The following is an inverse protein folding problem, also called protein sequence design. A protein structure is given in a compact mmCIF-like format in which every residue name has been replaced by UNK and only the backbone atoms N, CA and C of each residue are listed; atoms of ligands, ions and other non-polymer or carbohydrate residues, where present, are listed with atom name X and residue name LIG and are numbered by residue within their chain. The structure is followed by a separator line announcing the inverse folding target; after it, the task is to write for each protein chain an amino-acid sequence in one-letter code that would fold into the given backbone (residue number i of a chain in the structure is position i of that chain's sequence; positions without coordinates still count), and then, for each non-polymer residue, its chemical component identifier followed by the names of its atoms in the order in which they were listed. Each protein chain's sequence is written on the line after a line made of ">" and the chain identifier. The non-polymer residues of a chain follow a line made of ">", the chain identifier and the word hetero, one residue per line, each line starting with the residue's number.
data_IF_687294858424
#
_entry.id   IF_687294858424
#
_cell.length_a   1.000
_cell.length_b   1.000
_cell.length_c   1.000
_cell.angle_alpha   90.00
_cell.angle_beta   90.00
_cell.angle_gamma   90.00
#
_symmetry.space_group_name_H-M   'P 1'
#
loop_
_entity.id
_entity.type
_entity.pdbx_description
1 polymer ?
#
# COMPACT_ATOMS: atom_id res chain seq x y z
N UNK A 1 -10.02 19.15 1.54
CA UNK A 1 -11.23 18.32 1.25
C UNK A 1 -10.41 17.51 -0.13
N UNK A 2 -9.77 16.06 0.36
CA UNK A 2 -9.89 15.49 -0.69
C UNK A 2 -10.91 14.42 -2.22
N UNK A 3 -10.39 14.82 -3.12
CA UNK A 3 -11.46 13.78 -4.22
C UNK A 3 -11.19 12.71 -3.88
N UNK A 4 -11.84 11.65 -4.17
CA UNK A 4 -12.07 10.41 -4.56
C UNK A 4 -10.89 9.43 -4.98
N UNK A 5 -10.66 10.12 -6.14
CA UNK A 5 -9.29 9.74 -6.71
C UNK A 5 -8.03 9.72 -6.07
N UNK A 6 -7.53 10.96 -5.23
CA UNK A 6 -6.80 11.43 -4.40
C UNK A 6 -6.81 10.08 -3.20
N UNK A 7 -7.78 9.30 -2.88
CA UNK A 7 -8.38 8.65 -2.19
C UNK A 7 -7.44 7.58 -2.62
N UNK A 8 -7.82 7.22 -3.62
CA UNK A 8 -7.45 6.02 -4.10
C UNK A 8 -6.01 6.07 -4.51
N UNK A 9 -5.54 6.91 -5.09
CA UNK A 9 -3.87 7.05 -5.02
C UNK A 9 -2.96 6.74 -3.82
N UNK A 10 -3.82 7.07 -2.56
CA UNK A 10 -2.99 7.31 -1.15
C UNK A 10 -3.80 6.10 -0.72
N UNK A 11 -4.30 4.72 -0.88
CA UNK A 11 -5.21 3.95 -0.37
C UNK A 11 -3.95 3.04 0.39
N UNK A 12 -3.28 2.56 -0.68
CA UNK A 12 -2.19 2.07 0.00
C UNK A 12 -0.95 1.99 0.90
N UNK A 13 -0.87 3.28 0.73
CA UNK A 13 0.29 4.03 1.97
C UNK A 13 -0.57 3.80 2.72
N UNK A 14 -1.97 4.37 3.17
CA UNK A 14 -3.04 4.15 3.99
C UNK A 14 -3.02 2.98 4.94
N UNK A 15 -3.15 2.06 4.14
CA UNK A 15 -3.41 0.71 4.68
C UNK A 15 -1.97 -0.17 4.93
N UNK A 16 -0.70 0.02 4.71
CA UNK A 16 0.67 -0.02 5.00
C UNK A 16 1.32 0.78 5.92
N UNK A 17 0.29 1.75 6.26
CA UNK A 17 0.89 2.60 7.75
C UNK A 17 1.81 3.92 6.78
N UNK A 18 1.79 4.23 5.80
CA UNK A 18 3.22 4.97 5.04
C UNK A 18 2.84 6.27 5.09
N UNK A 19 1.94 7.16 5.24
CA UNK A 19 0.99 8.09 5.10
C UNK A 19 1.97 9.14 6.41
N UNK A 20 2.20 10.40 6.17
CA UNK A 20 2.33 11.24 7.01
C UNK A 20 1.53 11.57 8.18
N UNK A 21 1.27 12.16 8.78
CA UNK A 21 0.36 12.74 10.07
C UNK A 21 -0.98 13.17 9.32
N UNK A 22 -0.61 14.50 8.74
CA UNK A 22 -1.01 15.27 7.69
C UNK A 22 -2.02 14.79 6.93
N UNK A 23 -1.63 13.92 5.66
CA UNK A 23 -2.28 13.12 4.96
C UNK A 23 -3.08 12.30 5.64
N UNK A 24 -2.98 11.25 7.02
CA UNK A 24 -3.92 10.50 7.23
C UNK A 24 -4.96 10.96 8.12
N UNK A 25 -4.59 12.16 8.67
CA UNK A 25 -5.78 13.57 8.87
C UNK A 25 -6.81 13.30 8.01
N UNK A 26 -6.44 13.89 6.62
CA UNK A 26 -7.30 14.38 5.60
C UNK A 26 -7.67 13.13 5.28
N UNK A 27 -7.43 11.90 5.00
CA UNK A 27 -7.98 10.52 4.87
C UNK A 27 -8.92 9.92 5.92
N UNK A 28 -8.57 10.05 7.09
CA UNK A 28 -9.75 9.92 7.98
C UNK A 28 -11.32 10.37 7.70
N UNK A 29 -11.22 12.14 7.53
CA UNK A 29 -12.19 13.76 7.09
C UNK A 29 -12.52 12.86 6.35
N UNK A 30 -12.57 12.50 4.70
CA UNK A 30 -12.80 11.66 3.73
C UNK A 30 -13.53 10.65 4.26
N UNK A 31 -12.99 9.81 4.85
CA UNK A 31 -13.54 8.59 5.27
C UNK A 31 -14.85 8.71 6.15
N UNK A 32 -14.76 9.78 6.98
CA UNK A 32 -15.90 10.16 7.57
C UNK A 32 -16.94 10.59 7.10
N UNK A 33 -17.18 10.87 6.09
CA UNK A 33 -18.12 11.68 5.24
C UNK A 33 -18.62 10.61 4.05
N UNK A 34 -17.71 9.95 3.16
CA UNK A 34 -17.40 9.05 2.00
C UNK A 34 -17.77 7.81 2.38
N UNK A 35 -18.94 7.14 1.82
CA UNK A 35 -19.43 6.13 2.16
C UNK A 35 -18.78 4.82 1.30
N UNK A 36 -18.51 5.72 0.12
CA UNK A 36 -18.50 4.72 -0.73
C UNK A 36 -16.22 4.42 -0.89
N UNK A 37 -15.41 5.71 -0.24
CA UNK A 37 -13.88 5.37 -0.05
C UNK A 37 -14.10 4.30 0.94
N UNK A 38 -14.85 4.58 2.51
CA UNK A 38 -14.90 3.31 2.88
C UNK A 38 -14.96 2.20 2.50
N UNK A 39 -16.29 2.07 1.86
CA UNK A 39 -16.08 0.16 1.39
C UNK A 39 -15.01 0.15 0.47
N UNK A 40 -14.44 1.16 -0.42
CA UNK A 40 -13.18 0.77 -1.56
C UNK A 40 -11.74 0.99 -0.11
N UNK A 41 -11.76 1.43 0.65
CA UNK A 41 -10.68 1.15 1.54
C UNK A 41 -10.80 -0.68 2.15
N UNK A 42 -12.44 -1.20 2.46
CA UNK A 42 -12.26 -1.76 2.91
C UNK A 42 -12.05 -2.73 2.03
N UNK A 43 -12.46 -3.16 0.84
CA UNK A 43 -11.79 -4.18 0.05
C UNK A 43 -10.60 -4.52 0.19
N UNK A 44 -9.93 -3.22 -0.43
CA UNK A 44 -8.66 -3.48 -0.38
C UNK A 44 -7.94 -3.89 0.51
N UNK A 45 -8.26 -3.64 1.92
CA UNK A 45 -7.49 -4.13 3.27
C UNK A 45 -8.15 -5.64 3.20
N UNK A 46 -9.17 -6.24 2.63
CA UNK A 46 -9.65 -7.58 2.61
C UNK A 46 -8.70 -8.26 1.55
N UNK A 47 -8.28 -7.65 0.38
CA UNK A 47 -7.30 -7.99 -0.74
C UNK A 47 -5.91 -8.33 -0.15
N UNK A 48 -5.44 -7.49 0.35
CA UNK A 48 -4.37 -7.69 1.00
C UNK A 48 -4.10 -8.36 2.27
N UNK A 49 -4.99 -8.55 2.89
CA UNK A 49 -5.26 -9.74 4.17
C UNK A 49 -5.56 -11.37 3.47
N UNK A 50 -6.16 -11.05 2.34
CA UNK A 50 -6.25 -12.48 1.31
C UNK A 50 -4.94 -12.53 0.96
N UNK A 51 -4.22 -11.95 0.16
CA UNK A 51 -3.12 -11.99 -0.15
C UNK A 51 -1.62 -12.43 1.16
N UNK A 52 -1.73 -12.19 2.20
CA UNK A 52 -1.00 -12.18 3.02
C UNK A 52 -1.58 -13.75 3.45
N UNK A 53 -2.68 -13.92 3.74
CA UNK A 53 -3.01 -15.32 3.61
C UNK A 53 -2.69 -16.86 2.95
N UNK A 54 -3.03 -16.77 1.95
CA UNK A 54 -2.41 -16.87 0.41
C UNK A 54 -1.06 -17.26 0.34
N UNK A 55 0.00 -16.12 0.47
CA UNK A 55 1.49 -16.25 0.85
C UNK A 55 1.84 -17.00 1.74
N UNK A 56 0.98 -17.37 2.34
CA UNK A 56 1.57 -17.92 3.78
C UNK A 56 1.68 -19.62 3.90
N UNK A 57 2.22 -19.82 3.32
CA UNK A 57 3.56 -21.13 3.38
C UNK A 57 4.38 -21.55 2.79
N UNK A 58 4.65 -20.52 1.65
CA UNK A 58 5.78 -20.82 0.94
C UNK A 58 7.24 -20.20 1.62
N UNK A 59 7.89 -20.28 2.51
CA UNK A 59 9.17 -20.43 2.58
C UNK A 59 9.74 -19.57 1.12
N UNK A 60 9.74 -18.75 1.55
CA UNK A 60 10.38 -17.49 0.33
C UNK A 60 11.26 -17.91 0.08
N UNK A 61 12.10 -19.03 -0.87
CA UNK A 61 12.45 -19.72 -1.97
C UNK A 61 13.12 -18.46 -3.45
N UNK A 62 13.86 -17.23 -2.62
CA UNK A 62 13.84 -16.21 -4.04
C UNK A 62 14.94 -17.49 -4.68
N UNK A 63 15.19 -17.56 -5.78
CA UNK A 63 16.38 -17.99 -6.66
C UNK A 63 17.16 -17.23 -6.23
N UNK A 64 18.43 -17.65 -5.87
CA UNK A 64 19.92 -17.30 -5.53
C UNK A 64 20.60 -16.40 -6.72
N UNK A 65 19.88 -16.27 -7.86
CA UNK A 65 20.38 -15.45 -8.60
C UNK A 65 19.29 -14.31 -8.89
N UNK A 66 18.52 -14.29 -8.20
CA UNK A 66 17.34 -13.13 -8.04
C UNK A 66 17.80 -12.45 -6.97
N UNK A 67 18.46 -13.30 -5.64
CA UNK A 67 18.72 -12.82 -4.44
C UNK A 67 19.71 -12.01 -5.02
N UNK A 68 21.14 -12.78 -5.51
CA UNK A 68 22.06 -11.63 -5.87
C UNK A 68 22.15 -10.51 -6.97
N UNK A 69 21.10 -10.44 -8.21
CA UNK A 69 20.50 -9.77 -8.93
C UNK A 69 20.47 -8.56 -8.25
N UNK A 70 19.35 -8.22 -7.23
CA UNK A 70 18.76 -7.96 -6.22
C UNK A 70 19.38 -6.91 -5.30
N UNK A 71 20.71 -7.89 -4.85
CA UNK A 71 21.36 -7.15 -3.94
C UNK A 71 22.36 -6.42 -4.87
N UNK A 72 23.11 -6.30 -5.90
CA UNK A 72 23.68 -5.24 -6.57
C UNK A 72 23.19 -4.29 -7.46
N UNK A 73 21.97 -4.39 -7.07
CA UNK A 73 21.16 -3.42 -7.15
C UNK A 73 20.90 -2.33 -6.25
N UNK A 74 22.12 -1.52 -5.84
CA UNK A 74 22.18 -0.71 -4.76
C UNK A 74 20.62 0.19 -4.72
N UNK A 75 20.16 0.62 -3.46
CA UNK A 75 19.07 1.74 -3.05
C UNK A 75 19.54 3.03 -4.19
N UNK A 76 19.42 3.27 -5.28
CA UNK A 76 19.87 4.49 -5.98
C UNK A 76 18.73 4.89 -6.87
N UNK A 77 17.67 5.97 -6.31
CA UNK A 77 17.32 6.63 -7.61
C UNK A 77 15.62 6.02 -7.81
N UNK A 78 15.10 5.69 -6.52
CA UNK A 78 13.29 5.73 -7.31
C UNK A 78 13.10 7.20 -6.92
N UNK A 79 12.75 7.97 -8.66
CA UNK A 79 12.54 8.70 -8.94
C UNK A 79 12.03 10.43 -7.97
N UNK A 80 13.49 11.24 -8.53
CA UNK A 80 12.43 12.94 -7.99
C UNK A 80 12.08 12.95 -10.16
N UNK A 81 10.61 12.84 -9.90
CA UNK A 81 10.05 13.52 -11.35
C UNK A 81 9.06 13.95 -10.80
#
# INVERSE_FOLDING_TARGET
>A
MLRCSEVAERASLLIDGELGPWQRFNMKLHLAMCSGCRAFVAQMRITRDLTRMASGSEERHIDPEIQAALAQKRPGRVGRL
#
